data_IF_420707961899
#
_entry.id   IF_420707961899
#
_cell.length_a   1.000
_cell.length_b   1.000
_cell.length_c   1.000
_cell.angle_alpha   90.00
_cell.angle_beta   90.00
_cell.angle_gamma   90.00
#
_symmetry.space_group_name_H-M   'P 1'
#
loop_
_entity.id
_entity.type
_entity.pdbx_description
1 polymer ?
#
# COMPACT_ATOMS: atom_id res chain seq x y z
N UNK A 1 -13.45 -11.40 -15.63
CA UNK A 1 -12.11 -12.66 -15.95
C UNK A 1 -12.55 -13.78 -14.93
N UNK A 2 -13.84 -14.12 -14.58
CA UNK A 2 -14.12 -15.18 -14.34
C UNK A 2 -13.19 -16.92 -14.66
N UNK A 3 -12.27 -17.38 -14.39
CA UNK A 3 -12.25 -18.69 -14.62
C UNK A 3 -12.99 -19.67 -14.09
N UNK A 4 -14.20 -20.28 -14.36
CA UNK A 4 -15.31 -20.89 -13.36
C UNK A 4 -15.26 -22.48 -12.94
N UNK A 5 -14.08 -22.93 -13.29
CA UNK A 5 -13.68 -24.08 -12.79
C UNK A 5 -12.19 -24.40 -12.53
N UNK A 6 -11.62 -22.99 -11.77
CA UNK A 6 -9.82 -23.72 -11.34
C UNK A 6 -10.24 -24.34 -10.23
N UNK A 7 -9.29 -25.51 -10.06
CA UNK A 7 -8.91 -26.32 -8.46
C UNK A 7 -7.41 -25.85 -8.54
N UNK A 8 -7.36 -25.90 -7.02
CA UNK A 8 -5.60 -25.67 -6.13
C UNK A 8 -5.85 -27.30 -5.39
N UNK A 9 -4.62 -27.76 -5.26
CA UNK A 9 -4.13 -28.47 -4.26
C UNK A 9 -2.67 -27.57 -3.90
N UNK A 10 -2.41 -27.92 -2.61
CA UNK A 10 -1.38 -27.62 -1.77
C UNK A 10 -0.29 -28.86 -1.59
N UNK A 11 0.63 -28.84 -1.15
CA UNK A 11 2.25 -30.15 -1.41
C UNK A 11 2.52 -29.85 -0.36
N UNK A 12 2.99 -30.83 0.33
CA UNK A 12 3.38 -30.17 1.85
C UNK A 12 4.35 -31.30 1.96
N UNK A 13 5.69 -31.34 2.12
CA UNK A 13 6.39 -32.50 2.41
C UNK A 13 6.13 -33.99 1.41
N UNK A 14 6.08 -33.19 0.16
CA UNK A 14 5.92 -34.14 -0.78
C UNK A 14 4.53 -35.10 -1.03
N UNK A 15 3.35 -34.47 -0.52
CA UNK A 15 2.03 -35.05 -0.44
C UNK A 15 1.01 -34.26 -0.72
N UNK A 16 0.51 -34.32 -1.50
CA UNK A 16 -0.78 -33.95 -2.15
C UNK A 16 -2.17 -33.65 -0.74
N UNK A 17 -2.55 -32.36 -0.72
CA UNK A 17 -3.99 -31.92 0.16
C UNK A 17 -4.97 -32.21 -0.61
N UNK A 18 -6.30 -32.28 0.12
CA UNK A 18 -7.25 -32.59 -0.70
C UNK A 18 -7.61 -30.74 -1.79
N UNK A 19 -8.18 -31.15 -2.99
CA UNK A 19 -7.98 -30.28 -3.83
C UNK A 19 -9.43 -29.07 -3.73
N UNK A 20 -9.13 -27.89 -3.71
CA UNK A 20 -9.99 -26.93 -3.23
C UNK A 20 -10.62 -26.25 -4.79
N UNK A 21 -11.60 -25.40 -4.78
CA UNK A 21 -12.05 -24.39 -5.80
C UNK A 21 -11.40 -23.16 -5.66
N UNK A 22 -10.88 -22.67 -6.65
CA UNK A 22 -10.71 -20.98 -6.92
C UNK A 22 -12.03 -20.49 -7.47
N UNK A 23 -12.10 -19.16 -6.36
CA UNK A 23 -13.47 -18.93 -7.23
C UNK A 23 -13.36 -17.32 -7.38
N UNK A 24 -12.01 -16.84 -6.49
CA UNK A 24 -11.57 -15.37 -6.58
C UNK A 24 -9.86 -15.34 -6.27
N UNK A 25 -9.61 -14.18 -6.59
CA UNK A 25 -8.01 -13.68 -6.83
C UNK A 25 -6.84 -14.11 -7.64
N UNK A 26 -5.68 -14.27 -8.11
CA UNK A 26 -4.49 -14.63 -8.99
C UNK A 26 -3.61 -15.81 -7.77
N UNK A 27 -2.71 -16.77 -8.67
CA UNK A 27 -2.57 -17.53 -7.85
C UNK A 27 -1.03 -16.80 -7.42
N UNK A 28 -0.59 -16.58 -6.70
CA UNK A 28 0.41 -16.09 -5.70
C UNK A 28 1.70 -17.13 -5.97
N UNK A 29 3.03 -16.91 -6.37
CA UNK A 29 3.94 -17.48 -6.93
C UNK A 29 3.63 -17.92 -8.24
N UNK A 30 2.71 -17.25 -9.05
CA UNK A 30 2.55 -17.71 -10.34
C UNK A 30 3.34 -16.20 -10.83
N UNK A 31 3.86 -16.21 -11.98
CA UNK A 31 5.15 -15.28 -12.97
C UNK A 31 4.02 -14.79 -13.77
N UNK A 32 2.80 -14.70 -13.94
CA UNK A 32 1.33 -14.44 -14.53
C UNK A 32 0.50 -13.06 -13.77
N UNK A 33 0.54 -13.90 -12.43
CA UNK A 33 -0.60 -13.39 -11.39
C UNK A 33 -0.22 -11.78 -11.54
N UNK A 34 1.46 -11.07 -11.31
CA UNK A 34 0.95 -9.60 -10.88
C UNK A 34 0.54 -9.03 -12.24
N UNK A 35 1.07 -9.38 -13.34
CA UNK A 35 0.66 -8.54 -14.83
C UNK A 35 -1.10 -8.77 -14.78
N UNK A 36 -1.65 -10.02 -14.35
CA UNK A 36 -3.42 -10.33 -14.44
C UNK A 36 -3.97 -9.37 -13.68
N UNK A 37 -3.26 -8.82 -11.90
CA UNK A 37 -3.71 -7.96 -11.36
C UNK A 37 -3.65 -6.74 -11.64
N UNK A 38 -2.22 -6.51 -12.72
CA UNK A 38 -2.46 -4.86 -12.87
C UNK A 38 -3.26 -4.64 -14.14
N UNK A 39 -3.88 -5.34 -14.99
CA UNK A 39 -4.24 -5.22 -15.72
C UNK A 39 -6.18 -5.30 -15.24
N UNK A 40 -6.71 -6.06 -13.93
CA UNK A 40 -7.77 -6.33 -12.94
C UNK A 40 -7.69 -4.78 -12.51
N UNK A 41 -6.69 -3.80 -12.55
CA UNK A 41 -6.95 -2.74 -11.84
C UNK A 41 -7.20 -1.44 -12.17
N UNK A 42 -6.01 -1.50 -13.36
CA UNK A 42 -6.24 -0.48 -14.21
C UNK A 42 -7.20 0.20 -14.67
N UNK A 43 -8.42 -0.22 -15.23
CA UNK A 43 -9.77 0.52 -15.30
C UNK A 43 -9.50 1.91 -13.88
N UNK A 44 -9.74 1.27 -12.70
CA UNK A 44 -9.69 1.86 -11.27
C UNK A 44 -8.59 2.97 -11.35
N UNK A 45 -7.36 2.69 -12.00
CA UNK A 45 -6.25 3.51 -11.79
C UNK A 45 -6.31 4.80 -12.95
N UNK A 46 -6.90 4.44 -13.72
CA UNK A 46 -7.72 5.04 -14.91
C UNK A 46 -8.50 6.32 -14.63
N UNK A 47 -9.83 5.31 -13.96
CA UNK A 47 -10.82 6.52 -13.27
C UNK A 47 -10.59 7.85 -12.44
N UNK A 48 -9.19 7.67 -12.24
CA UNK A 48 -8.97 8.75 -11.10
C UNK A 48 -7.45 9.58 -11.52
N UNK A 49 -6.68 9.16 -12.78
CA UNK A 49 -5.58 9.43 -13.13
C UNK A 49 -6.01 10.61 -14.83
N UNK A 50 -7.02 10.24 -14.87
CA UNK A 50 -7.96 10.72 -15.88
C UNK A 50 -8.73 12.55 -15.53
N UNK A 51 -8.89 12.28 -14.04
CA UNK A 51 -9.27 13.45 -13.48
C UNK A 51 -8.28 14.84 -12.89
N UNK A 52 -8.66 15.97 -13.93
CA UNK A 52 -8.09 17.38 -14.09
C UNK A 52 -8.05 17.49 -12.28
N UNK A 53 -7.47 16.80 -11.54
CA UNK A 53 -7.81 16.94 -9.67
C UNK A 53 -6.22 16.36 -9.69
N UNK A 54 -5.34 16.63 -8.83
CA UNK A 54 -4.09 16.15 -8.26
C UNK A 54 -3.39 17.23 -7.24
N UNK A 55 -2.24 17.12 -7.40
CA UNK A 55 -1.01 18.25 -7.05
C UNK A 55 -0.41 18.73 -8.26
N UNK A 56 0.26 19.73 -8.28
CA UNK A 56 1.23 20.26 -9.31
C UNK A 56 3.01 19.90 -8.97
N UNK A 57 3.27 18.77 -9.59
CA UNK A 57 4.62 18.11 -9.47
C UNK A 57 5.39 18.24 -10.15
N UNK A 58 5.58 19.63 -11.99
CA UNK A 58 6.18 19.59 -12.89
C UNK A 58 4.96 18.72 -13.83
N UNK A 59 4.52 18.17 -13.54
CA UNK A 59 2.91 17.56 -14.14
C UNK A 59 1.91 16.94 -13.07
N UNK A 60 0.35 17.07 -13.31
CA UNK A 60 -0.45 16.80 -12.47
C UNK A 60 -0.50 15.67 -11.66
N UNK A 61 -0.53 15.23 -10.68
CA UNK A 61 0.02 14.10 -9.97
C UNK A 61 -1.20 13.62 -8.92
N UNK A 62 -2.02 13.00 -9.32
CA UNK A 62 -3.42 12.53 -8.58
C UNK A 62 -3.14 11.03 -8.29
N UNK A 63 -2.57 10.08 -8.86
CA UNK A 63 -2.41 8.76 -8.29
C UNK A 63 -1.05 8.08 -8.45
N UNK A 64 -1.01 7.28 -7.39
CA UNK A 64 0.57 6.18 -8.02
C UNK A 64 0.14 4.98 -7.19
N UNK A 65 0.44 3.91 -7.96
CA UNK A 65 0.46 2.35 -7.37
C UNK A 65 1.72 1.82 -8.07
N UNK A 66 1.46 0.92 -7.25
CA UNK A 66 3.24 -0.15 -6.74
C UNK A 66 2.19 -1.43 -6.41
N UNK A 67 2.31 -2.21 -7.04
CA UNK A 67 1.99 -3.83 -6.66
C UNK A 67 -0.15 -3.78 -6.47
N UNK A 68 -0.22 -3.70 -4.74
CA UNK A 68 -1.57 -3.90 -4.01
C UNK A 68 -1.54 -2.57 -3.58
N UNK A 69 -0.11 -1.85 -3.09
CA UNK A 69 -0.30 -0.56 -2.53
C UNK A 69 -0.83 0.73 -3.55
N UNK A 70 -1.97 1.93 -2.88
CA UNK A 70 -2.24 2.79 -4.43
C UNK A 70 -2.15 4.18 -3.01
N UNK A 71 -1.75 5.23 -3.79
CA UNK A 71 -1.75 6.10 -2.97
C UNK A 71 -2.51 7.81 -3.83
N UNK A 72 -3.30 8.21 -3.40
CA UNK A 72 -4.45 9.53 -3.94
C UNK A 72 -3.74 10.47 -3.55
N UNK A 73 -3.46 11.93 -3.84
CA UNK A 73 -2.75 12.53 -3.87
C UNK A 73 -4.37 14.18 -4.34
N UNK A 74 -4.12 14.70 -3.75
CA UNK A 74 -5.05 16.37 -3.86
C UNK A 74 -4.69 17.26 -3.18
N UNK A 75 -5.24 18.58 -3.62
CA UNK A 75 -4.70 19.86 -3.39
C UNK A 75 -5.65 19.98 -1.91
N UNK A 76 -7.23 19.53 -2.50
CA UNK A 76 -8.08 19.52 -0.99
C UNK A 76 -8.04 18.47 -0.27
N UNK A 77 -9.03 18.36 1.03
CA UNK A 77 -9.81 17.24 1.12
C UNK A 77 -10.79 17.02 0.43
N UNK A 78 -12.25 17.67 -0.16
CA UNK A 78 -12.90 17.41 -0.95
C UNK A 78 -12.54 16.49 -2.09
N UNK A 79 -11.63 17.14 -3.07
CA UNK A 79 -11.27 16.65 -4.21
C UNK A 79 -10.47 15.11 -4.01
N UNK A 80 -9.76 15.19 -2.79
CA UNK A 80 -9.07 14.21 -1.86
C UNK A 80 -10.50 12.83 -1.91
N UNK A 81 -11.78 13.34 -0.79
CA UNK A 81 -13.04 12.40 -0.65
C UNK A 81 -13.34 11.73 -2.43
N UNK A 82 -13.40 12.95 -3.45
CA UNK A 82 -14.05 12.45 -4.94
C UNK A 82 -13.21 11.55 -5.30
N UNK A 83 -12.04 11.78 -5.29
CA UNK A 83 -10.90 10.29 -5.78
C UNK A 83 -10.72 9.26 -5.42
N UNK A 84 -11.27 9.45 -4.11
CA UNK A 84 -10.71 8.14 -3.01
C UNK A 84 -12.20 7.27 -3.43
N UNK A 85 -13.24 7.98 -3.49
CA UNK A 85 -14.30 7.54 -3.60
C UNK A 85 -14.60 6.90 -5.04
N UNK A 86 -14.45 7.62 -5.91
CA UNK A 86 -14.37 6.99 -7.51
C UNK A 86 -13.35 5.82 -7.55
N UNK A 87 -11.86 5.87 -7.28
CA UNK A 87 -11.24 4.66 -7.17
C UNK A 87 -12.09 3.49 -6.14
N UNK A 88 -12.32 3.57 -4.68
CA UNK A 88 -12.95 2.29 -4.62
C UNK A 88 -14.33 1.60 -5.17
N UNK A 89 -14.99 2.70 -5.85
CA UNK A 89 -16.61 1.93 -6.74
C UNK A 89 -15.92 1.40 -7.95
N UNK A 90 -14.89 2.34 -8.54
CA UNK A 90 -14.42 1.05 -10.11
C UNK A 90 -13.30 -0.20 -9.13
N UNK A 91 -12.67 -0.22 -8.00
CA UNK A 91 -11.90 -1.44 -7.66
C UNK A 91 -13.04 -2.41 -6.89
N UNK A 92 -14.07 -1.57 -6.65
CA UNK A 92 -15.01 -2.79 -6.16
C UNK A 92 -15.47 -3.50 -7.15
N UNK A 93 -16.19 -3.38 -8.49
CA UNK A 93 -16.08 -3.69 -9.67
C UNK A 93 -15.49 -5.27 -9.76
N UNK A 94 -13.76 -4.28 -9.63
CA UNK A 94 -13.13 -5.87 -9.91
C UNK A 94 -12.53 -6.65 -8.75
N UNK A 95 -13.55 -6.81 -7.86
CA UNK A 95 -13.58 -7.43 -6.56
C UNK A 95 -12.28 -7.19 -5.55
N UNK A 96 -11.95 -5.83 -5.87
CA UNK A 96 -10.93 -5.35 -4.80
C UNK A 96 -11.69 -5.14 -3.72
N UNK A 97 -11.32 -4.93 -1.87
CA UNK A 97 -11.66 -3.80 -1.18
C UNK A 97 -10.53 -3.36 -0.26
N UNK A 98 -10.77 -2.26 -0.06
CA UNK A 98 -9.84 -1.27 0.54
C UNK A 98 -9.89 -1.75 2.11
N UNK A 99 -8.75 -1.64 2.60
CA UNK A 99 -8.53 -2.08 4.62
C UNK A 99 -8.05 -0.97 5.18
N UNK A 100 -9.65 -1.00 5.68
CA UNK A 100 -9.49 0.53 6.84
C UNK A 100 -8.50 0.76 7.67
N UNK A 101 -7.99 -0.61 8.11
CA UNK A 101 -7.09 -0.60 9.17
C UNK A 101 -5.67 -0.04 8.92
N UNK A 102 -5.08 -0.28 7.53
CA UNK A 102 -4.23 -0.26 7.12
C UNK A 102 -3.74 1.26 6.11
N UNK A 103 -4.75 1.66 6.00
CA UNK A 103 -5.32 2.70 5.01
C UNK A 103 -5.36 4.04 6.10
N UNK A 104 -4.61 4.87 5.37
CA UNK A 104 -3.82 6.17 6.12
C UNK A 104 -4.19 7.38 5.90
N UNK A 105 -4.52 8.44 6.13
CA UNK A 105 -4.74 9.80 5.68
C UNK A 105 -3.24 10.63 5.95
N UNK A 106 -3.09 11.11 5.16
CA UNK A 106 -1.73 12.24 5.83
C UNK A 106 -2.42 13.44 5.08
N UNK A 107 -1.77 14.44 5.82
CA UNK A 107 -2.25 16.23 5.28
C UNK A 107 -0.91 17.26 5.21
N UNK A 108 -0.54 17.06 4.57
CA UNK A 108 0.41 18.53 4.32
C UNK A 108 0.03 19.79 4.85
N UNK A 109 0.29 20.30 5.88
CA UNK A 109 -0.62 21.79 6.18
C UNK A 109 0.98 22.65 7.07
N UNK A 110 1.59 23.71 6.42
CA UNK A 110 2.44 24.53 7.37
C UNK A 110 2.28 25.10 8.54
N UNK A 111 0.84 25.23 9.13
CA UNK A 111 0.19 25.11 10.32
C UNK A 111 -0.35 23.71 10.91
N UNK A 112 0.52 23.12 11.85
CA UNK A 112 0.05 21.75 12.31
C UNK A 112 -1.01 22.07 13.53
N UNK A 113 -1.30 23.03 13.91
CA UNK A 113 -2.07 23.36 15.23
C UNK A 113 -3.47 22.36 14.98
N UNK A 114 -4.08 21.68 14.23
CA UNK A 114 -5.01 20.52 13.70
C UNK A 114 -4.62 19.17 13.98
N UNK A 115 -4.11 18.36 14.87
CA UNK A 115 -3.30 16.92 15.47
C UNK A 115 -4.93 16.81 15.41
N UNK A 116 -4.91 15.23 14.88
CA UNK A 116 -6.22 14.02 15.40
C UNK A 116 -7.16 14.13 14.30
N UNK A 117 -7.02 14.44 13.24
CA UNK A 117 -8.45 14.22 12.08
C UNK A 117 -8.52 12.58 12.07
N UNK A 118 -10.06 12.41 11.49
CA UNK A 118 -10.28 11.77 10.81
C UNK A 118 -11.03 11.55 9.82
N UNK A 119 -10.46 10.93 8.41
CA UNK A 119 -11.49 11.51 7.44
C UNK A 119 -12.29 9.91 6.70
N UNK A 120 -13.54 10.25 7.00
CA UNK A 120 -14.26 9.43 6.95
C UNK A 120 -15.00 9.73 4.94
N UNK A 121 -15.34 8.46 4.41
CA UNK A 121 -15.56 8.10 3.02
C UNK A 121 -16.98 7.44 2.35
N UNK A 122 -17.62 7.31 2.59
CA UNK A 122 -18.55 5.88 2.46
C UNK A 122 -18.91 5.01 3.19
N UNK A 123 -18.43 5.83 4.51
CA UNK A 123 -18.47 4.79 5.49
C UNK A 123 -17.31 4.12 6.27
N UNK A 124 -16.32 4.55 5.22
CA UNK A 124 -14.68 3.79 5.77
C UNK A 124 -14.53 5.28 6.28
N UNK A 125 -13.71 5.19 7.70
CA UNK A 125 -12.91 5.83 8.32
C UNK A 125 -11.51 5.80 8.35
N UNK A 126 -10.98 6.70 7.56
CA UNK A 126 -8.88 6.62 8.07
C UNK A 126 -8.58 7.51 8.49
N UNK A 127 -7.89 6.87 9.29
CA UNK A 127 -6.92 7.69 10.67
C UNK A 127 -5.88 8.74 9.76
N UNK A 128 -5.81 9.64 10.63
CA UNK A 128 -4.77 11.13 10.20
C UNK A 128 -3.55 11.11 10.59
N UNK A 129 -2.23 10.27 9.81
CA UNK A 129 -1.15 10.07 10.74
C UNK A 129 -0.02 11.31 10.47
N UNK A 130 0.82 11.43 11.49
CA UNK A 130 2.02 12.44 10.98
C UNK A 130 3.44 11.40 10.05
N UNK A 131 3.09 10.25 10.14
CA UNK A 131 4.46 9.45 9.67
C UNK A 131 3.82 8.14 9.16
N UNK A 132 4.16 7.63 8.27
CA UNK A 132 3.86 6.84 7.24
C UNK A 132 4.78 6.42 6.56
N UNK A 133 4.77 4.61 6.60
CA UNK A 133 6.08 3.56 5.93
C UNK A 133 5.24 3.64 4.44
N UNK A 134 6.12 3.75 3.39
CA UNK A 134 5.50 3.47 2.50
C UNK A 134 7.00 2.77 1.59
N UNK A 135 6.87 1.98 1.06
CA UNK A 135 7.84 0.97 -0.04
C UNK A 135 9.14 0.89 0.99
N UNK A 136 8.95 0.90 2.01
CA UNK A 136 10.04 0.55 3.51
C UNK A 136 11.13 2.16 4.12
N UNK A 137 10.05 3.09 3.13
CA UNK A 137 10.87 5.07 3.44
C UNK A 137 9.75 5.30 4.27
N UNK A 138 10.17 6.09 5.49
CA UNK A 138 9.16 6.69 6.06
C UNK A 138 9.76 7.76 5.78
N UNK A 139 7.74 8.61 5.33
CA UNK A 139 7.18 9.65 4.49
C UNK A 139 6.53 10.65 6.03
N UNK A 140 7.04 11.68 6.07
CA UNK A 140 6.86 12.62 7.45
C UNK A 140 5.99 13.82 6.87
N UNK A 141 4.95 14.48 7.43
CA UNK A 141 3.85 15.58 6.75
C UNK A 141 4.72 16.66 7.37
N UNK A 142 5.74 16.74 8.15
CA UNK A 142 6.34 17.81 8.37
C UNK A 142 7.76 18.29 7.38
N UNK A 143 7.90 17.40 6.42
CA UNK A 143 9.27 17.75 5.34
C UNK A 143 10.40 17.92 6.08
N UNK A 144 10.51 16.98 7.11
CA UNK A 144 11.61 16.08 7.79
C UNK A 144 12.04 14.88 7.40
N UNK A 145 13.15 14.70 6.90
CA UNK A 145 13.73 13.19 6.51
C UNK A 145 14.63 12.34 8.06
N UNK A 146 13.99 13.79 9.19
CA UNK A 146 14.39 12.95 10.82
C UNK A 146 14.21 11.92 11.25
N UNK A 147 12.46 11.64 11.00
CA UNK A 147 12.12 10.55 10.96
C UNK A 147 12.69 9.09 10.95
N UNK A 148 13.03 9.20 9.31
CA UNK A 148 13.54 7.92 8.45
C UNK A 148 14.97 7.45 8.61
N UNK A 149 15.75 9.37 8.44
CA UNK A 149 16.85 8.57 9.08
C UNK A 149 17.28 7.98 10.13
N UNK A 150 16.10 8.19 11.88
CA UNK A 150 16.39 7.30 12.96
C UNK A 150 16.09 6.33 12.83
N UNK A 151 14.86 6.16 11.74
CA UNK A 151 14.63 4.73 11.66
C UNK A 151 15.81 4.03 10.88
N UNK A 152 16.77 4.31 10.07
CA UNK A 152 17.98 3.58 9.84
C UNK A 152 18.70 3.34 10.35
N UNK A 153 19.33 4.31 11.23
CA UNK A 153 20.18 4.04 12.03
C UNK A 153 19.65 2.78 13.18
N UNK A 154 18.39 2.76 13.55
CA UNK A 154 18.04 2.48 14.68
C UNK A 154 17.77 0.53 14.03
N UNK A 155 17.70 0.78 12.87
CA UNK A 155 17.73 -0.75 12.08
C UNK A 155 19.33 -1.03 11.32
N UNK A 156 20.25 -0.64 11.52
CA UNK A 156 21.71 -0.78 11.05
C UNK A 156 22.09 -1.56 13.05
N UNK A 157 21.70 -0.38 14.02
CA UNK A 157 21.91 -0.78 15.01
C UNK A 157 21.48 -2.24 15.85
N UNK A 158 20.23 -2.47 15.44
CA UNK A 158 19.97 -3.48 15.69
C UNK A 158 20.55 -5.01 14.49
N UNK A 159 20.89 -4.93 13.82
CA UNK A 159 21.67 -5.75 12.73
C UNK A 159 23.27 -5.86 13.56
N UNK A 160 23.77 -4.50 13.77
CA UNK A 160 25.08 -4.49 14.30
C UNK A 160 24.87 -5.98 15.60
N UNK A 161 23.96 -5.30 16.40
CA UNK A 161 23.74 -5.99 17.54
C UNK A 161 23.59 -7.72 17.76
N UNK A 162 22.91 -7.68 16.71
CA UNK A 162 22.67 -9.22 16.49
C UNK A 162 23.65 -10.31 15.58
N UNK A 163 24.15 -9.14 15.02
CA UNK A 163 25.83 -9.78 14.54
C UNK A 163 26.70 -9.69 15.76
N UNK A 164 27.07 -8.82 16.48
CA UNK A 164 27.98 -8.73 17.52
C UNK A 164 28.36 -10.31 18.29
N UNK A 165 27.21 -10.87 18.36
CA UNK A 165 27.06 -12.37 19.33
C UNK A 165 27.66 -13.22 17.95
N UNK A 166 28.03 -13.39 17.02
CA UNK A 166 28.85 -14.30 15.88
C UNK A 166 30.14 -13.50 15.67
N UNK A 167 30.18 -11.72 15.44
CA UNK A 167 31.52 -11.68 15.76
C UNK A 167 32.39 -11.65 17.24
N UNK A 168 31.69 -11.50 17.81
CA UNK A 168 32.84 -11.77 19.16
C UNK A 168 32.78 -13.39 19.38
N UNK A 169 32.29 -14.54 18.76
CA UNK A 169 32.82 -15.79 18.95
C UNK A 169 34.11 -15.63 18.36
N UNK A 170 35.18 -16.44 19.48
CA UNK A 170 36.43 -16.69 19.52
C UNK A 170 36.39 -18.30 18.00
N UNK A 171 35.70 -18.57 17.49
CA UNK A 171 35.59 -20.04 16.90
C UNK A 171 35.68 -19.10 15.09
N UNK A 172 36.19 -17.72 15.18
CA UNK A 172 36.36 -17.28 13.66
C UNK A 172 37.70 -16.78 13.35
N UNK A 173 37.96 -16.72 14.60
CA UNK A 173 39.71 -16.22 15.02
C UNK A 173 40.75 -17.49 15.31
#
# INVERSE_FOLDING_TARGET
MSVTESRGSVRINGRDCVPFGINSGVRQGDGLSPILFNIAIEEALQSVAERDLGVEVGAKLNILAFADDVVIFAESVDDLRSLTRLFMSEAEKVGLKTNDAKTKYMHFRRNQNQRGGLLQIDGHVFEQVENFKYLGVTISNKNTDEPEIQNRINSANRCVYACNRILSTKSLS
#
